data_IF_366975683727
#
_entry.id   IF_366975683727
#
_cell.length_a   1.000
_cell.length_b   1.000
_cell.length_c   1.000
_cell.angle_alpha   90.00
_cell.angle_beta   90.00
_cell.angle_gamma   90.00
#
_symmetry.space_group_name_H-M   'P 1'
#
loop_
_entity.id
_entity.type
_entity.pdbx_description
1 polymer ?
#
# COMPACT_ATOMS: atom_id res chain seq x y z
N UNK A 1 5.49 8.99 27.21
CA UNK A 1 5.17 7.33 26.95
C UNK A 1 3.84 7.06 27.25
N UNK A 2 2.80 6.75 26.23
CA UNK A 2 1.67 6.32 26.99
C UNK A 2 1.35 4.97 26.89
N UNK A 3 1.85 3.96 28.18
CA UNK A 3 1.58 2.68 28.69
C UNK A 3 -0.32 2.65 29.06
N UNK A 4 -0.36 1.21 28.61
CA UNK A 4 -2.06 1.31 28.82
C UNK A 4 -1.90 -0.24 29.06
N UNK A 5 -2.90 -0.75 29.65
CA UNK A 5 -3.20 -2.40 30.32
C UNK A 5 -4.94 -2.16 30.28
N UNK A 6 -5.12 -3.43 29.85
CA UNK A 6 -6.67 -4.16 29.70
C UNK A 6 -6.55 -5.63 30.85
N UNK A 7 -7.43 -5.65 31.30
CA UNK A 7 -7.99 -6.89 31.40
C UNK A 7 -8.58 -7.57 30.78
N UNK A 8 -9.07 -7.06 29.73
CA UNK A 8 -9.95 -7.73 28.76
C UNK A 8 -9.18 -8.83 27.33
N UNK A 9 -8.25 -8.56 27.45
CA UNK A 9 -7.17 -9.04 26.59
C UNK A 9 -5.89 -8.35 25.91
N UNK A 10 -4.76 -8.54 24.87
CA UNK A 10 -4.27 -7.68 24.18
C UNK A 10 -5.14 -6.96 22.89
N UNK A 11 -6.13 -7.46 22.55
CA UNK A 11 -6.65 -6.64 21.75
C UNK A 11 -7.83 -5.99 22.08
N UNK A 12 -7.73 -5.32 23.18
CA UNK A 12 -8.44 -4.75 23.80
C UNK A 12 -7.02 -3.30 24.35
N UNK A 13 -6.28 -3.78 24.99
CA UNK A 13 -4.90 -2.91 25.57
C UNK A 13 -5.15 -2.33 24.37
N UNK A 14 -4.39 -3.08 23.23
CA UNK A 14 -3.78 -2.38 22.11
C UNK A 14 -4.83 -1.08 21.24
N UNK A 15 -6.39 -1.69 21.45
CA UNK A 15 -7.46 -0.38 20.99
C UNK A 15 -7.05 0.66 21.58
N UNK A 16 -8.17 0.65 22.79
CA UNK A 16 -7.48 1.52 24.11
C UNK A 16 -6.30 2.62 23.93
N UNK A 17 -5.27 1.60 23.65
CA UNK A 17 -3.77 2.53 23.73
C UNK A 17 -3.53 3.37 22.43
N UNK A 18 -4.13 2.41 21.04
CA UNK A 18 -4.20 3.84 20.39
C UNK A 18 -5.43 4.53 19.62
N UNK A 19 -6.42 4.79 20.69
CA UNK A 19 -7.55 5.18 20.99
C UNK A 19 -6.60 6.95 21.80
N UNK A 20 -6.07 6.19 22.65
CA UNK A 20 -5.62 7.05 23.37
C UNK A 20 -3.83 7.95 22.48
N UNK A 21 -3.65 7.33 21.97
CA UNK A 21 -2.80 8.00 20.84
C UNK A 21 -3.38 8.50 19.72
N UNK A 22 -4.54 8.53 19.30
CA UNK A 22 -5.10 9.03 18.17
C UNK A 22 -5.45 10.83 18.99
N UNK A 23 -6.37 10.55 20.45
CA UNK A 23 -6.29 11.77 20.72
C UNK A 23 -5.27 12.77 21.51
N UNK A 24 -4.25 12.06 21.23
CA UNK A 24 -3.24 12.69 22.06
C UNK A 24 -2.51 13.42 20.87
N UNK A 25 -2.95 12.87 19.17
CA UNK A 25 -2.39 13.31 17.87
C UNK A 25 -3.42 13.89 16.98
N UNK A 26 -4.90 14.08 17.80
CA UNK A 26 -5.94 14.74 17.32
C UNK A 26 -6.32 14.00 15.66
N UNK A 27 -5.64 12.61 15.78
CA UNK A 27 -6.02 12.25 14.46
C UNK A 27 -7.36 11.30 14.64
N UNK A 28 -8.05 12.13 13.30
CA UNK A 28 -9.59 11.43 13.14
C UNK A 28 -9.40 10.25 12.31
N UNK A 29 -10.91 9.71 11.77
CA UNK A 29 -10.52 8.39 11.14
C UNK A 29 -11.29 8.95 9.52
N UNK A 30 -11.39 10.29 9.39
CA UNK A 30 -12.31 10.65 8.36
C UNK A 30 -11.55 10.66 6.91
N UNK A 31 -10.40 10.32 6.95
CA UNK A 31 -9.92 10.18 5.55
C UNK A 31 -10.29 8.70 5.41
N UNK A 32 -9.28 7.97 6.16
CA UNK A 32 -9.90 6.34 6.04
C UNK A 32 -11.25 5.89 5.51
N UNK A 33 -12.07 6.78 6.35
CA UNK A 33 -13.35 5.92 6.23
C UNK A 33 -13.91 6.31 4.43
N UNK A 34 -13.28 7.69 4.12
CA UNK A 34 -14.28 8.23 2.80
C UNK A 34 -12.78 7.97 1.57
N UNK A 35 -11.71 7.10 1.66
CA UNK A 35 -10.87 6.98 1.03
C UNK A 35 -11.41 5.60 0.18
N UNK A 36 -11.45 6.31 -1.01
CA UNK A 36 -12.28 5.03 -2.55
C UNK A 36 -11.14 3.75 -2.63
N UNK A 37 -10.28 4.09 -2.24
CA UNK A 37 -9.16 3.05 -2.32
C UNK A 37 -9.24 1.85 -1.21
N UNK A 38 -10.33 2.09 0.01
CA UNK A 38 -10.32 1.39 0.86
C UNK A 38 -11.91 0.70 1.02
N UNK A 39 -12.99 1.51 0.29
CA UNK A 39 -13.98 1.47 0.19
C UNK A 39 -14.70 0.43 -1.24
N UNK A 40 -14.18 0.60 -1.74
CA UNK A 40 -14.06 0.08 -3.70
C UNK A 40 -13.25 -0.87 -3.99
N UNK A 41 -13.24 -2.08 -4.52
CA UNK A 41 -12.42 -2.84 -5.16
C UNK A 41 -11.35 -1.97 -6.24
N UNK A 42 -10.57 -2.24 -6.34
CA UNK A 42 -9.34 -2.02 -6.77
C UNK A 42 -8.26 -3.24 -7.86
N UNK A 43 -7.42 -3.02 -8.81
CA UNK A 43 -7.08 -3.88 -9.31
C UNK A 43 -5.46 -3.49 -9.33
N UNK A 44 -4.34 -3.98 -8.96
CA UNK A 44 -2.95 -3.63 -8.60
C UNK A 44 -2.30 -4.29 -9.85
N UNK A 45 -1.11 -3.76 -9.98
CA UNK A 45 -0.14 -4.50 -10.74
C UNK A 45 1.49 -4.61 -9.98
N UNK A 46 1.04 -4.39 -9.05
CA UNK A 46 2.30 -4.82 -7.91
C UNK A 46 3.14 -6.04 -7.68
N UNK A 47 3.76 -6.12 -6.78
CA UNK A 47 5.06 -7.29 -6.83
C UNK A 47 4.28 -8.18 -6.21
N UNK A 48 3.59 -9.34 -6.94
CA UNK A 48 2.41 -10.45 -6.90
C UNK A 48 1.72 -10.65 -8.07
N UNK A 49 1.09 -9.26 -8.70
CA UNK A 49 0.03 -9.31 -9.77
C UNK A 49 0.94 -9.79 -10.94
N UNK A 50 0.01 -10.21 -11.93
CA UNK A 50 0.34 -10.45 -13.01
C UNK A 50 1.16 -9.81 -13.70
N UNK A 51 1.00 -8.57 -14.22
CA UNK A 51 1.20 -7.45 -14.84
C UNK A 51 2.52 -6.29 -13.94
N UNK A 52 3.40 -7.34 -12.89
CA UNK A 52 4.15 -6.43 -12.57
C UNK A 52 5.83 -6.57 -13.53
N UNK A 53 6.31 -6.08 -13.84
CA UNK A 53 7.26 -6.02 -14.87
C UNK A 53 7.11 -6.66 -15.34
N UNK A 54 5.63 -7.28 -15.96
CA UNK A 54 5.05 -7.84 -17.63
C UNK A 54 4.07 -7.44 -18.17
N UNK A 55 3.55 -7.03 -19.67
CA UNK A 55 2.28 -6.28 -19.75
C UNK A 55 1.82 -7.88 -20.74
N UNK A 56 1.04 -7.24 -20.99
CA UNK A 56 -0.44 -8.57 -22.08
C UNK A 56 0.60 -8.86 -23.00
N UNK A 57 0.88 -9.77 -23.75
CA UNK A 57 1.44 -10.74 -24.98
C UNK A 57 1.04 -9.55 -26.20
N UNK A 58 2.31 -8.65 -26.47
CA UNK A 58 2.25 -8.23 -27.68
C UNK A 58 1.82 -6.49 -27.40
N UNK A 59 1.82 -6.32 -26.00
CA UNK A 59 1.47 -4.65 -25.79
C UNK A 59 1.65 -4.45 -24.78
N UNK A 60 2.68 -2.90 -25.11
CA UNK A 60 2.86 -2.36 -24.12
C UNK A 60 1.67 -1.94 -22.23
N UNK A 61 2.75 -1.04 -21.75
CA UNK A 61 2.33 -0.81 -20.92
C UNK A 61 0.57 -0.13 -20.44
N UNK A 62 0.72 1.10 -21.44
CA UNK A 62 -0.29 1.86 -21.90
C UNK A 62 -1.45 0.75 -22.48
N UNK A 63 -1.37 0.04 -23.47
CA UNK A 63 -2.35 -0.58 -23.99
C UNK A 63 -2.51 -1.86 -23.10
N UNK A 64 -1.62 -2.81 -22.11
CA UNK A 64 -1.88 -3.34 -21.31
C UNK A 64 -3.36 -2.87 -19.85
N UNK A 65 -2.87 -1.57 -19.45
CA UNK A 65 -3.68 -0.50 -18.47
C UNK A 65 -5.02 -0.49 -18.92
N UNK A 66 -5.45 -0.18 -20.20
CA UNK A 66 -6.27 0.23 -21.09
C UNK A 66 -7.03 -1.13 -21.26
N UNK A 67 -6.53 -2.42 -21.58
CA UNK A 67 -7.05 -3.06 -21.58
C UNK A 67 -7.71 -3.68 -20.16
N UNK A 68 -6.62 -3.94 -19.41
CA UNK A 68 -7.70 -4.04 -18.06
C UNK A 68 -8.66 -3.36 -17.62
N UNK A 69 -8.87 -2.24 -18.08
CA UNK A 69 -10.10 -1.30 -17.69
C UNK A 69 -11.56 -1.93 -18.57
N UNK A 70 -11.20 -2.38 -19.49
CA UNK A 70 -11.94 -2.50 -20.69
C UNK A 70 -11.94 -3.82 -20.96
N UNK A 71 -11.46 -5.13 -20.43
CA UNK A 71 -11.88 -6.04 -20.73
C UNK A 71 -11.74 -7.15 -19.44
N UNK A 72 -11.66 -6.68 -18.37
CA UNK A 72 -11.79 -7.44 -17.42
C UNK A 72 -13.49 -6.53 -16.61
N UNK A 73 -14.43 -7.72 -16.31
CA UNK A 73 -15.64 -7.43 -15.93
C UNK A 73 -15.96 -7.65 -14.36
N UNK A 74 -15.33 -6.88 -13.66
CA UNK A 74 -14.97 -6.28 -12.00
C UNK A 74 -15.06 -4.87 -12.16
N UNK A 75 -16.09 -4.83 -11.05
CA UNK A 75 -16.54 -3.07 -10.83
C UNK A 75 -15.41 -2.52 -10.32
N UNK A 76 -14.43 -2.96 -10.61
CA UNK A 76 -13.16 -1.80 -9.79
C UNK A 76 -13.09 -0.47 -9.85
N UNK A 77 -12.99 0.67 -9.33
CA UNK A 77 -13.02 1.58 -9.17
C UNK A 77 -11.29 2.63 -9.23
N UNK A 78 -10.43 1.66 -9.11
CA UNK A 78 -9.41 2.80 -9.41
C UNK A 78 -8.44 1.24 -9.72
N UNK A 79 -7.02 1.56 -10.44
CA UNK A 79 -6.00 0.65 -10.92
C UNK A 79 -4.78 1.39 -10.13
N UNK A 80 -3.80 0.63 -9.57
CA UNK A 80 -2.82 1.19 -8.82
C UNK A 80 -1.72 0.43 -10.28
N UNK A 81 -0.71 1.47 -10.77
CA UNK A 81 1.11 1.46 -11.32
C UNK A 81 1.69 1.45 -10.76
N UNK A 82 2.53 0.56 -10.32
CA UNK A 82 3.50 -0.16 -9.57
C UNK A 82 4.98 0.62 -10.08
N UNK A 83 6.13 0.41 -9.76
CA UNK A 83 7.12 1.02 -9.76
C UNK A 83 8.03 0.71 -10.91
N UNK A 84 6.94 0.07 -11.99
CA UNK A 84 7.85 -0.17 -13.57
C UNK A 84 7.48 1.65 -14.20
N UNK A 85 6.34 1.91 -13.75
CA UNK A 85 5.99 3.08 -14.59
C UNK A 85 7.00 4.67 -14.70
N UNK A 86 8.01 4.70 -13.64
CA UNK A 86 8.61 6.11 -13.64
C UNK A 86 10.29 5.75 -13.79
N UNK A 87 11.08 6.96 -14.06
CA UNK A 87 12.66 6.61 -14.00
C UNK A 87 12.99 6.52 -13.23
N UNK A 88 14.06 5.39 -12.97
CA UNK A 88 14.59 4.87 -11.66
C UNK A 88 16.78 5.46 -12.09
N UNK A 89 16.83 5.66 -10.83
CA UNK A 89 18.37 6.18 -10.43
C UNK A 89 19.50 4.84 -9.71
N UNK A 90 20.17 5.79 -9.11
CA UNK A 90 20.79 4.67 -8.19
C UNK A 90 20.68 3.94 -6.97
N UNK A 91 20.64 2.55 -7.57
CA UNK A 91 20.20 1.49 -6.39
C UNK A 91 18.64 0.87 -6.79
N UNK A 92 18.10 1.76 -8.15
CA UNK A 92 17.07 1.70 -8.61
C UNK A 92 15.75 2.15 -8.02
N UNK A 93 16.02 3.55 -7.41
CA UNK A 93 15.51 4.21 -6.54
C UNK A 93 14.79 5.18 -7.56
N UNK A 94 13.99 6.15 -7.08
CA UNK A 94 13.43 7.30 -8.04
C UNK A 94 14.27 8.59 -8.47
N UNK A 95 14.38 8.46 -9.53
CA UNK A 95 15.50 9.64 -10.25
C UNK A 95 14.59 10.55 -10.71
N UNK A 96 13.32 10.32 -11.12
CA UNK A 96 12.07 11.30 -11.80
C UNK A 96 11.04 10.73 -12.02
N UNK A 97 9.87 10.88 -10.90
CA UNK A 97 8.48 10.60 -10.98
C UNK A 97 7.52 10.60 -12.30
N UNK A 98 8.11 10.47 -13.33
CA UNK A 98 7.41 11.13 -14.61
C UNK A 98 7.02 10.08 -15.26
N UNK A 99 6.16 9.99 -16.04
CA UNK A 99 5.68 8.43 -17.15
C UNK A 99 6.46 8.74 -18.36
N UNK A 100 7.16 7.32 -18.09
CA UNK A 100 7.91 7.06 -19.10
C UNK A 100 7.34 7.04 -20.33
N UNK A 101 7.97 7.62 -22.03
CA UNK A 101 7.37 7.44 -22.96
C UNK A 101 7.47 6.06 -23.87
N UNK A 102 8.38 5.38 -23.06
CA UNK A 102 8.65 3.65 -23.85
C UNK A 102 7.81 2.95 -22.64
N UNK A 103 6.65 3.22 -21.78
CA UNK A 103 6.02 2.45 -20.86
C UNK A 103 4.61 3.13 -21.71
N UNK A 104 4.36 4.49 -21.77
CA UNK A 104 2.94 5.53 -21.89
C UNK A 104 3.57 6.58 -23.10
N UNK A 105 3.50 5.91 -24.25
CA UNK A 105 3.87 6.63 -25.11
C UNK A 105 3.23 7.91 -25.12
N UNK A 106 1.45 7.60 -25.23
CA UNK A 106 0.55 8.60 -25.26
C UNK A 106 0.42 9.54 -23.90
N UNK A 107 1.41 9.33 -22.68
CA UNK A 107 1.41 9.70 -21.71
C UNK A 107 -0.10 9.46 -20.59
N UNK A 108 0.39 9.76 -19.21
CA UNK A 108 -0.81 9.11 -17.42
C UNK A 108 -2.14 9.81 -18.35
N UNK A 109 -2.05 11.16 -19.16
CA UNK A 109 -3.28 12.16 -19.13
C UNK A 109 -3.89 11.58 -20.21
N UNK A 110 -3.85 10.87 -21.17
CA UNK A 110 -4.28 10.12 -22.61
C UNK A 110 -4.80 8.56 -21.92
N UNK A 111 -3.89 7.79 -20.94
CA UNK A 111 -4.38 6.87 -20.39
C UNK A 111 -5.54 7.11 -19.48
N UNK A 112 -5.45 8.17 -18.64
CA UNK A 112 -6.23 8.31 -18.03
C UNK A 112 -8.04 8.81 -18.75
N UNK A 113 -7.79 9.51 -19.26
CA UNK A 113 -9.20 9.74 -20.70
C UNK A 113 -9.35 8.37 -21.19
N UNK A 114 -8.77 7.51 -21.63
CA UNK A 114 -8.87 6.08 -22.26
C UNK A 114 -9.43 5.30 -21.36
N UNK A 115 -9.07 5.28 -20.34
CA UNK A 115 -10.17 4.62 -19.17
C UNK A 115 -11.12 4.90 -18.60
N UNK A 116 -11.81 6.30 -19.33
CA UNK A 116 -12.97 6.96 -18.85
C UNK A 116 -12.66 7.12 -17.40
N UNK A 117 -11.54 8.05 -17.16
CA UNK A 117 -10.84 8.81 -15.96
C UNK A 117 -11.29 7.72 -14.59
N UNK A 118 -11.27 6.30 -14.85
CA UNK A 118 -11.00 5.80 -13.70
C UNK A 118 -9.34 6.22 -12.93
N UNK A 119 -9.61 6.67 -11.80
CA UNK A 119 -9.05 7.37 -11.07
C UNK A 119 -7.37 5.87 -10.58
N UNK A 120 -6.20 7.07 -10.33
CA UNK A 120 -4.79 6.22 -10.50
C UNK A 120 -4.70 6.09 -9.00
N UNK A 121 -3.47 4.91 -8.94
CA UNK A 121 -3.23 4.92 -7.13
C UNK A 121 -1.76 5.08 -7.79
N UNK A 122 -0.48 5.42 -7.59
CA UNK A 122 0.82 5.31 -8.07
C UNK A 122 2.15 4.77 -6.67
N UNK A 123 2.89 4.18 -7.19
CA UNK A 123 3.98 3.44 -6.56
C UNK A 123 5.10 4.26 -6.06
N UNK A 124 5.86 4.63 -4.86
CA UNK A 124 6.98 5.13 -5.51
C UNK A 124 7.91 4.97 -4.40
N UNK A 125 9.55 4.55 -4.62
CA UNK A 125 10.46 3.98 -4.18
C UNK A 125 10.75 4.92 -3.15
N UNK A 126 11.82 4.32 -2.09
CA UNK A 126 12.97 5.26 -1.96
C UNK A 126 13.72 6.62 -2.95
N UNK A 127 13.93 7.68 -2.83
CA UNK A 127 14.80 8.69 -3.75
C UNK A 127 15.94 8.41 -3.95
N UNK A 128 16.20 8.31 -5.34
CA UNK A 128 17.70 8.15 -5.48
C UNK A 128 18.65 9.44 -4.93
N UNK A 129 19.65 9.06 -4.98
CA UNK A 129 21.03 10.07 -4.65
C UNK A 129 20.89 10.76 -6.03
N UNK A 130 21.03 10.84 -7.07
CA UNK A 130 21.04 11.34 -8.81
C UNK A 130 19.83 11.49 -8.84
N UNK A 131 18.95 11.74 -8.01
CA UNK A 131 17.45 12.51 -8.42
C UNK A 131 17.66 13.72 -9.17
N UNK A 132 16.90 14.04 -10.15
CA UNK A 132 16.98 15.03 -10.69
C UNK A 132 16.03 16.52 -10.23
N UNK A 133 15.47 15.92 -9.32
CA UNK A 133 14.69 17.27 -8.22
C UNK A 133 15.59 17.55 -7.56
N UNK A 134 16.79 17.31 -6.92
CA UNK A 134 17.87 17.69 -6.29
C UNK A 134 18.59 19.08 -6.80
N UNK A 135 18.21 19.68 -8.32
CA UNK A 135 18.59 20.61 -8.41
C UNK A 135 18.09 21.70 -8.51
N UNK A 136 16.46 21.41 -8.35
CA UNK A 136 15.75 22.56 -7.82
C UNK A 136 15.27 23.16 -6.72
N UNK A 137 15.09 21.62 -5.86
CA UNK A 137 14.26 21.48 -4.46
C UNK A 137 15.81 21.02 -3.56
N UNK A 138 15.18 20.84 -2.36
CA UNK A 138 16.30 20.82 -1.41
C UNK A 138 15.88 19.07 -0.95
N UNK A 139 16.48 18.61 -1.43
CA UNK A 139 17.17 17.56 -0.79
C UNK A 139 18.18 17.18 -0.03
N UNK A 140 18.10 16.12 1.17
CA UNK A 140 19.35 15.74 1.94
C UNK A 140 20.10 14.38 1.05
N UNK A 141 21.21 14.36 0.67
CA UNK A 141 21.86 13.40 -0.29
C UNK A 141 22.63 12.37 0.51
N UNK A 142 22.60 10.78 0.94
CA UNK A 142 23.59 10.24 1.09
C UNK A 142 24.39 9.59 0.05
N UNK A 143 25.04 10.31 -0.64
CA UNK A 143 26.16 9.63 -1.73
C UNK A 143 26.54 7.95 -0.94
N UNK A 144 26.85 7.82 0.02
CA UNK A 144 27.19 6.23 0.41
C UNK A 144 26.35 5.56 -0.15
N UNK A 145 25.32 5.32 0.27
CA UNK A 145 23.90 4.18 0.47
C UNK A 145 23.13 4.65 -1.01
N UNK A 146 23.22 5.80 -1.66
CA UNK A 146 23.03 6.20 -2.97
C UNK A 146 21.20 6.82 -2.75
N UNK A 147 21.08 7.25 -1.65
CA UNK A 147 19.46 7.82 -1.40
C UNK A 147 19.68 9.39 -1.05
N UNK A 148 18.37 9.77 -1.26
CA UNK A 148 18.53 11.34 -0.39
C UNK A 148 16.72 11.57 0.21
N UNK A 149 16.55 12.24 0.12
CA UNK A 149 15.16 12.61 0.81
C UNK A 149 14.57 14.20 0.38
N UNK A 150 13.65 13.99 -0.18
CA UNK A 150 13.03 15.66 0.05
C UNK A 150 13.07 16.63 1.41
N UNK A 151 13.66 17.83 1.75
CA UNK A 151 13.22 18.28 2.92
C UNK A 151 12.16 19.38 2.67
N UNK A 152 11.48 19.76 3.45
CA UNK A 152 10.15 20.53 3.96
C UNK A 152 10.24 21.52 4.03
N UNK A 153 11.07 21.94 3.25
CA UNK A 153 11.28 23.49 3.17
C UNK A 153 11.18 24.19 1.73
N UNK A 154 10.69 23.75 0.96
CA UNK A 154 10.12 24.09 -0.49
C UNK A 154 8.39 23.71 -0.52
N UNK A 155 8.84 23.74 -2.17
CA UNK A 155 7.17 23.42 -3.08
C UNK A 155 7.00 21.91 -3.52
N UNK A 156 8.37 21.16 -3.59
CA UNK A 156 8.32 19.83 -3.65
C UNK A 156 6.92 18.76 -3.86
N UNK A 157 6.57 18.80 -2.79
CA UNK A 157 5.65 17.99 -2.66
C UNK A 157 4.12 18.19 -2.87
N UNK A 158 4.16 19.74 -3.10
CA UNK A 158 2.94 20.45 -3.55
C UNK A 158 3.05 20.35 -4.90
N UNK A 159 3.92 20.63 -5.64
CA UNK A 159 4.05 20.68 -7.33
C UNK A 159 3.65 19.12 -8.05
N UNK A 160 4.56 18.48 -6.73
CA UNK A 160 4.43 16.62 -7.20
C UNK A 160 3.47 16.09 -7.10
N UNK A 161 2.47 16.43 -5.93
CA UNK A 161 1.11 15.83 -5.56
C UNK A 161 0.00 16.70 -6.91
N UNK A 162 0.03 18.01 -6.92
CA UNK A 162 -1.04 18.72 -8.28
C UNK A 162 -0.64 18.45 -9.66
N UNK A 163 0.56 18.08 -9.93
CA UNK A 163 0.71 17.46 -11.14
C UNK A 163 0.41 16.42 -11.38
N UNK A 164 0.43 15.42 -10.38
CA UNK A 164 -0.48 14.32 -10.43
C UNK A 164 -1.89 14.47 -10.59
N UNK A 165 -2.28 14.70 -9.63
CA UNK A 165 -3.79 14.97 -9.41
C UNK A 165 -4.55 15.84 -10.42
N UNK A 166 -3.94 17.04 -10.64
CA UNK A 166 -5.06 17.31 -11.83
C UNK A 166 -4.72 16.57 -13.24
N UNK A 167 -3.66 15.87 -13.66
CA UNK A 167 -2.91 16.35 -15.28
C UNK A 167 -3.73 14.45 -15.17
N UNK A 168 -3.62 13.33 -14.74
CA UNK A 168 -4.06 12.34 -14.44
C UNK A 168 -4.57 11.12 -13.50
N UNK A 169 -4.93 12.03 -12.51
CA UNK A 169 -5.85 11.53 -11.64
C UNK A 169 -5.57 10.61 -10.46
N UNK A 170 -4.47 11.11 -9.97
CA UNK A 170 -4.00 10.47 -9.18
C UNK A 170 -4.89 10.60 -7.76
N UNK A 171 -4.93 9.47 -6.73
CA UNK A 171 -6.14 9.63 -5.68
C UNK A 171 -5.16 9.11 -4.70
N UNK A 172 -4.11 8.17 -4.76
CA UNK A 172 -3.32 7.48 -3.84
C UNK A 172 -1.87 7.51 -4.20
N UNK A 173 -1.33 8.02 -3.25
CA UNK A 173 0.35 8.14 -2.98
C UNK A 173 1.10 7.15 -2.55
N UNK A 174 1.41 5.66 -3.12
CA UNK A 174 2.42 4.38 -2.10
C UNK A 174 3.80 5.19 -2.07
N UNK A 175 4.03 5.70 -0.16
CA UNK A 175 5.15 5.24 -0.13
C UNK A 175 5.68 4.30 -0.27
N UNK A 176 6.33 3.52 -0.94
CA UNK A 176 7.13 2.17 -0.64
C UNK A 176 8.66 2.13 -0.21
N UNK A 177 9.08 1.08 0.34
CA UNK A 177 10.36 1.00 0.44
C UNK A 177 11.30 1.88 1.73
N UNK A 178 9.73 2.03 2.57
CA UNK A 178 9.96 3.13 3.64
C UNK A 178 11.38 2.23 4.72
N UNK A 179 11.41 1.40 5.08
CA UNK A 179 12.40 0.50 5.44
C UNK A 179 13.31 0.43 4.61
N UNK A 180 13.84 0.51 3.93
CA UNK A 180 15.01 0.79 2.73
C UNK A 180 15.49 1.75 2.70
N UNK A 181 14.64 2.84 2.69
CA UNK A 181 15.41 4.43 2.97
C UNK A 181 15.49 5.08 4.21
N UNK A 182 15.81 4.43 5.08
CA UNK A 182 15.61 4.68 6.49
C UNK A 182 16.92 3.59 7.75
N UNK A 183 16.60 2.69 6.94
CA UNK A 183 17.52 1.79 7.79
C UNK A 183 19.02 1.90 7.51
N UNK A 184 19.39 2.08 6.36
CA UNK A 184 20.89 2.76 5.93
C UNK A 184 21.05 3.94 5.70
N UNK A 185 20.19 4.59 6.00
CA UNK A 185 20.22 6.06 5.23
C UNK A 185 20.83 7.05 6.50
N UNK A 186 21.88 7.31 6.41
CA UNK A 186 22.71 7.82 7.01
C UNK A 186 22.63 9.07 7.92
N UNK A 187 21.83 9.81 7.21
CA UNK A 187 21.34 11.49 7.59
C UNK A 187 20.22 11.06 8.67
N UNK A 188 19.15 10.22 8.22
CA UNK A 188 18.01 9.91 9.68
C UNK A 188 19.10 9.10 10.83
N UNK A 189 19.57 9.07 10.97
CA UNK A 189 20.41 8.40 11.40
C UNK A 189 21.30 9.25 12.74
N UNK A 190 22.03 10.63 12.07
CA UNK A 190 22.19 11.92 12.78
C UNK A 190 21.63 12.97 13.27
N UNK A 191 20.29 12.77 12.37
CA UNK A 191 19.33 14.00 12.56
C UNK A 191 17.85 13.47 12.72
N UNK A 192 17.43 13.53 14.21
CA UNK A 192 16.41 13.06 14.60
C UNK A 192 15.11 13.28 14.71
N UNK A 193 15.27 14.40 13.82
CA UNK A 193 13.71 15.25 12.97
C UNK A 193 13.56 14.94 11.57
N UNK A 194 14.74 14.68 10.69
CA UNK A 194 15.09 14.58 9.60
C UNK A 194 13.83 13.98 8.72
N UNK A 195 13.56 12.27 9.64
CA UNK A 195 12.12 11.45 9.25
C UNK A 195 11.14 12.19 9.52
N UNK A 196 10.73 12.54 10.46
CA UNK A 196 9.62 13.24 10.70
C UNK A 196 9.03 14.60 9.85
N UNK A 197 10.41 15.53 9.56
CA UNK A 197 10.15 16.65 8.55
C UNK A 197 9.56 16.04 7.17
N UNK A 198 10.80 15.04 6.86
CA UNK A 198 9.95 14.54 5.73
C UNK A 198 8.92 13.85 5.36
N UNK A 199 8.26 13.30 6.10
CA UNK A 199 7.13 12.45 5.98
C UNK A 199 5.48 13.44 6.53
N UNK A 200 5.78 14.38 7.47
CA UNK A 200 4.95 15.69 7.87
C UNK A 200 4.99 16.43 6.49
N UNK A 201 6.18 17.03 5.89
CA UNK A 201 5.77 17.71 4.70
C UNK A 201 4.84 17.31 3.10
N UNK A 202 5.52 15.45 3.25
CA UNK A 202 5.04 15.19 1.95
C UNK A 202 2.98 15.12 2.54
N UNK A 203 2.97 14.56 3.79
CA UNK A 203 1.46 14.95 4.43
C UNK A 203 0.68 15.93 4.54
N UNK A 204 1.42 17.06 4.39
CA UNK A 204 0.92 18.23 4.71
C UNK A 204 0.35 18.81 2.63
N UNK A 205 1.24 18.51 1.88
CA UNK A 205 1.11 18.58 0.79
C UNK A 205 -0.11 18.07 -0.14
N UNK A 206 -0.29 16.81 0.80
CA UNK A 206 -1.35 15.41 0.53
C UNK A 206 -2.63 16.37 0.87
N UNK A 207 -2.54 16.52 2.11
CA UNK A 207 -3.69 17.87 2.39
C UNK A 207 -4.29 18.13 1.91
N UNK A 208 -3.32 19.48 1.54
CA UNK A 208 -3.73 20.85 0.89
C UNK A 208 -4.39 20.03 -0.62
N UNK A 209 -3.76 19.10 -1.41
CA UNK A 209 -3.99 18.64 -2.47
C UNK A 209 -5.36 17.57 -2.44
N UNK A 210 -5.79 17.13 -1.23
CA UNK A 210 -6.69 16.49 -1.13
C UNK A 210 -6.55 14.56 -1.52
N UNK A 211 -5.52 14.09 -1.44
CA UNK A 211 -4.58 12.93 -1.67
C UNK A 211 -4.92 11.96 -0.82
N UNK A 212 -4.52 11.02 -0.50
CA UNK A 212 -4.31 10.04 0.61
C UNK A 212 -3.06 9.57 0.18
N UNK A 213 -2.62 8.86 1.12
CA UNK A 213 -0.89 8.04 1.34
C UNK A 213 -1.12 6.55 2.04
N UNK A 214 -0.69 5.66 1.26
CA UNK A 214 -0.27 4.42 1.65
C UNK A 214 1.26 4.26 1.99
N UNK A 215 1.30 3.48 3.19
CA UNK A 215 2.79 3.36 3.88
C UNK A 215 2.79 1.89 3.78
N UNK A 216 4.36 1.02 2.98
CA UNK A 216 4.74 0.48 2.14
C UNK A 216 6.01 -0.08 2.82
N UNK A 217 6.09 -1.10 2.75
CA UNK A 217 7.54 -1.99 3.68
C UNK A 217 7.72 -1.00 4.94
N UNK A 218 6.74 -0.63 5.36
CA UNK A 218 6.60 0.39 7.29
C UNK A 218 6.98 0.05 8.56
N UNK A 219 8.19 -0.06 8.93
CA UNK A 219 8.93 -0.24 10.12
C UNK A 219 7.88 0.78 11.48
N UNK A 220 7.53 0.42 12.28
CA UNK A 220 6.47 0.83 13.51
C UNK A 220 7.09 2.16 13.84
N UNK A 221 7.76 2.80 13.23
CA UNK A 221 8.45 4.24 13.58
C UNK A 221 7.43 4.62 12.78
N UNK A 222 7.29 4.59 11.22
CA UNK A 222 6.44 5.40 9.98
C UNK A 222 4.92 5.15 10.55
N UNK A 223 4.61 3.95 10.66
CA UNK A 223 3.37 3.40 11.47
C UNK A 223 2.71 4.50 12.32
N UNK A 224 3.75 4.38 13.63
CA UNK A 224 3.89 5.53 14.73
C UNK A 224 3.26 7.38 14.41
N UNK A 225 4.41 7.39 13.01
CA UNK A 225 4.48 8.67 12.18
C UNK A 225 3.47 9.35 11.47
N UNK A 226 2.24 8.40 11.46
CA UNK A 226 0.66 8.35 10.66
C UNK A 226 0.02 9.17 11.46
N UNK A 227 0.30 8.92 13.00
CA UNK A 227 -0.69 9.75 14.20
C UNK A 227 -0.34 11.27 13.64
N UNK A 228 0.33 12.31 12.39
CA UNK A 228 0.53 12.78 13.07
C UNK A 228 0.13 14.00 11.48
N UNK A 229 -0.19 12.52 9.97
CA UNK A 229 -0.28 12.70 9.14
C UNK A 229 -1.76 12.39 8.64
N UNK A 230 -2.67 12.83 8.44
CA UNK A 230 -4.33 12.46 8.64
C UNK A 230 -4.35 11.83 7.29
N UNK A 231 -3.38 12.25 6.13
CA UNK A 231 -4.05 11.73 5.07
C UNK A 231 -2.91 10.18 4.50
N UNK A 232 -2.61 9.82 5.77
CA UNK A 232 -1.95 8.08 5.78
C UNK A 232 -3.43 7.70 6.41
N UNK A 233 -3.78 6.73 5.26
CA UNK A 233 -5.04 6.08 5.26
C UNK A 233 -5.03 5.29 5.81
N UNK A 234 -3.60 4.01 4.97
CA UNK A 234 -3.39 3.04 4.98
C UNK A 234 -2.30 2.58 5.46
N UNK A 235 -1.62 1.10 5.18
CA UNK A 235 -0.34 0.48 5.46
C UNK A 235 -0.58 -0.63 5.08
N UNK A 236 0.58 -1.19 4.30
CA UNK A 236 0.86 -3.15 4.57
C UNK A 236 1.30 -3.24 5.75
N UNK A 237 0.19 -4.23 5.86
CA UNK A 237 0.80 -5.18 7.04
C UNK A 237 0.96 -6.61 6.81
N UNK A 238 1.66 -7.04 5.80
CA UNK A 238 2.17 -8.11 5.28
C UNK A 238 3.39 -8.25 4.28
N UNK A 239 4.38 -8.98 3.93
CA UNK A 239 4.89 -9.20 2.76
C UNK A 239 4.22 -9.17 2.01
N UNK A 240 5.39 -8.59 1.10
CA UNK A 240 4.66 -8.53 -0.88
C UNK A 240 4.52 -10.36 -1.13
N UNK A 241 3.19 -10.00 -1.94
CA UNK A 241 2.37 -11.42 -2.13
C UNK A 241 3.28 -12.47 -3.17
N UNK A 242 4.47 -11.88 -4.19
CA UNK A 242 5.23 -12.83 -4.66
C UNK A 242 5.93 -13.35 -3.75
N UNK A 243 6.31 -13.04 -2.31
CA UNK A 243 6.85 -14.16 -1.45
C UNK A 243 6.25 -15.30 -1.06
N UNK A 244 4.71 -14.98 -0.83
CA UNK A 244 3.63 -16.07 -0.90
C UNK A 244 3.24 -17.45 -1.96
N UNK A 245 3.53 -16.57 -3.32
CA UNK A 245 3.22 -17.17 -4.23
C UNK A 245 4.24 -18.38 -4.21
N UNK A 246 5.89 -18.09 -3.85
CA UNK A 246 6.68 -18.76 -3.60
C UNK A 246 7.02 -19.83 -2.41
N UNK A 247 5.92 -19.57 -1.85
CA UNK A 247 5.94 -20.46 -0.63
C UNK A 247 7.25 -20.10 0.51
N UNK A 248 7.39 -19.11 0.23
CA UNK A 248 8.94 -18.56 1.29
C UNK A 248 8.01 -18.10 2.66
N UNK A 249 6.57 -17.53 2.70
CA UNK A 249 6.30 -16.76 3.49
C UNK A 249 4.64 -17.37 3.97
N UNK A 250 3.78 -17.20 4.77
CA UNK A 250 2.06 -17.12 4.96
C UNK A 250 2.17 -15.45 5.06
N UNK A 251 2.02 -14.89 3.61
CA UNK A 251 1.82 -13.66 3.81
C UNK A 251 0.41 -13.22 3.98
N UNK A 252 -0.85 -13.95 4.64
CA UNK A 252 -1.71 -14.04 4.52
C UNK A 252 -1.97 -13.29 6.07
N UNK A 253 -0.62 -14.09 7.13
CA UNK A 253 -0.62 -13.98 8.59
C UNK A 253 -0.09 -12.44 8.87
N UNK A 254 -1.63 -11.86 9.32
CA UNK A 254 -1.77 -10.31 9.04
C UNK A 254 -2.04 -9.77 10.63
N UNK A 255 -2.60 -10.81 11.50
CA UNK A 255 -3.31 -10.81 12.81
C UNK A 255 -2.80 -9.73 13.69
N UNK A 256 -1.35 -9.80 14.12
CA UNK A 256 -1.06 -8.63 14.48
C UNK A 256 -0.26 -7.41 14.43
N UNK A 257 -0.08 -7.92 12.68
CA UNK A 257 -0.21 -6.17 12.42
C UNK A 257 -1.01 -5.70 11.95
N UNK A 258 -2.23 -6.25 11.95
CA UNK A 258 -3.51 -5.35 11.39
C UNK A 258 -3.75 -4.73 12.81
N UNK A 259 -3.78 -5.44 14.33
CA UNK A 259 -4.14 -5.10 15.29
C UNK A 259 -3.65 -3.80 15.93
N UNK A 260 -2.15 -3.66 14.98
CA UNK A 260 -1.24 -2.61 15.35
C UNK A 260 -2.01 -1.17 14.56
N UNK A 261 -2.10 -1.21 13.03
CA UNK A 261 -2.08 -0.57 11.98
C UNK A 261 -3.12 -0.14 12.67
N UNK A 262 -4.49 -0.89 12.50
CA UNK A 262 -6.10 -0.48 12.98
C UNK A 262 -5.80 0.86 14.30
N UNK A 263 -5.77 0.73 15.81
CA UNK A 263 -5.32 0.90 16.65
C UNK A 263 -5.16 2.25 16.17
N UNK A 264 -4.16 2.86 15.53
CA UNK A 264 -3.71 4.25 15.60
C UNK A 264 -4.39 4.84 13.92
N UNK A 265 -5.02 4.03 13.85
CA UNK A 265 -6.03 4.48 13.35
C UNK A 265 -5.94 4.21 11.19
N UNK A 266 -4.91 3.07 10.73
CA UNK A 266 -4.40 3.31 9.58
C UNK A 266 -5.36 1.79 8.99
N UNK A 267 -5.88 1.72 8.02
CA UNK A 267 -6.50 0.72 7.26
C UNK A 267 -5.61 -0.36 7.03
N UNK A 268 -5.49 -1.66 7.32
CA UNK A 268 -4.43 -2.76 6.99
C UNK A 268 -5.23 -3.58 5.62
N UNK A 269 -3.31 -3.20 5.24
CA UNK A 269 -3.79 -3.67 3.62
C UNK A 269 -2.83 -4.92 3.78
N UNK A 270 -3.90 -6.05 3.15
CA UNK A 270 -3.43 -7.37 3.10
C UNK A 270 -2.28 -7.40 1.27
N UNK A 271 -1.95 -6.41 0.57
CA UNK A 271 -1.67 -6.50 -0.52
C UNK A 271 -2.31 -6.96 -1.56
N UNK A 272 -2.06 -7.72 -2.69
CA UNK A 272 -2.72 -7.98 -3.92
C UNK A 272 -3.10 -9.52 -3.56
N UNK A 273 -3.73 -10.25 -4.84
CA UNK A 273 -4.35 -11.37 -4.92
C UNK A 273 -4.33 -11.89 -6.11
N UNK A 274 -3.89 -13.38 -6.12
CA UNK A 274 -4.59 -13.73 -7.49
C UNK A 274 -5.67 -14.30 -7.48
N UNK A 275 -7.57 -14.43 -7.75
CA UNK A 275 -7.93 -14.98 -7.72
C UNK A 275 -8.18 -16.60 -8.06
N UNK A 276 -7.02 -17.11 -8.88
CA UNK A 276 -7.16 -17.88 -9.83
C UNK A 276 -5.30 -18.59 -9.23
N UNK A 277 -5.46 -20.35 -8.76
CA UNK A 277 -4.48 -21.00 -8.38
C UNK A 277 -3.17 -21.00 -9.45
N UNK A 278 -3.68 -20.79 -10.67
CA UNK A 278 -2.50 -20.67 -11.95
C UNK A 278 -2.88 -19.35 -12.70
N UNK A 279 -2.12 -18.66 -12.97
CA UNK A 279 -1.65 -17.72 -13.77
C UNK A 279 -0.61 -17.88 -14.78
N UNK A 280 -0.88 -18.24 -15.97
CA UNK A 280 -0.03 -19.13 -17.03
C UNK A 280 0.51 -18.30 -17.60
N UNK A 281 1.73 -17.83 -17.69
CA UNK A 281 2.50 -16.81 -18.50
C UNK A 281 2.66 -15.82 -17.45
N UNK A 282 2.78 -15.88 -15.88
CA UNK A 282 3.23 -15.11 -14.97
C UNK A 282 4.55 -14.95 -15.14
N UNK A 283 5.30 -13.82 -14.88
CA UNK A 283 6.15 -13.09 -14.54
C UNK A 283 7.13 -14.04 -13.74
N UNK A 284 6.97 -14.90 -13.06
CA UNK A 284 7.35 -15.43 -11.55
C UNK A 284 7.80 -17.10 -12.42
N UNK A 285 8.84 -16.80 -11.50
CA UNK A 285 10.64 -18.26 -11.62
C UNK A 285 9.27 -19.58 -11.01
N UNK A 286 9.01 -20.37 -11.60
CA UNK A 286 8.72 -22.11 -10.87
C UNK A 286 9.07 -22.58 -10.03
N UNK A 287 7.98 -23.51 -9.33
CA UNK A 287 6.74 -23.21 -9.11
C UNK A 287 6.22 -22.08 -8.40
N UNK A 288 5.35 -21.08 -9.19
CA UNK A 288 4.30 -19.96 -8.16
C UNK A 288 2.99 -20.31 -8.47
N UNK A 289 2.17 -20.67 -7.59
CA UNK A 289 1.25 -21.08 -7.78
C UNK A 289 0.02 -20.50 -6.44
N UNK A 290 -0.98 -19.98 -6.70
CA UNK A 290 -2.13 -19.56 -4.49
C UNK A 290 -2.43 -20.96 -4.90
N UNK A 291 -2.27 -21.15 -3.84
CA UNK A 291 -2.49 -22.66 -3.42
C UNK A 291 -4.19 -22.36 -2.35
N UNK A 292 -4.62 -21.37 -2.18
CA UNK A 292 -5.63 -21.29 -1.71
C UNK A 292 -5.97 -20.09 -1.92
N UNK A 293 -7.06 -19.54 -2.89
CA UNK A 293 -6.81 -18.19 -3.62
C UNK A 293 -8.26 -17.98 -2.65
N UNK A 294 -9.24 -18.60 -2.45
CA UNK A 294 -10.52 -18.01 -1.19
C UNK A 294 -9.81 -17.90 0.16
N UNK A 295 -8.94 -17.97 0.44
CA UNK A 295 -8.28 -17.51 1.47
C UNK A 295 -7.67 -16.22 1.90
N UNK A 296 -6.75 -16.00 0.40
CA UNK A 296 -6.26 -14.62 0.29
C UNK A 296 -7.75 -13.73 -0.42
N UNK A 297 -8.69 -13.41 -1.29
CA UNK A 297 -9.81 -13.03 -0.70
C UNK A 297 -10.11 -12.72 0.41
N UNK A 298 -10.36 -13.90 1.15
CA UNK A 298 -10.89 -13.47 2.70
C UNK A 298 -10.01 -12.41 3.66
N UNK A 299 -8.44 -12.95 3.38
CA UNK A 299 -7.86 -12.35 4.32
C UNK A 299 -7.63 -10.74 3.71
N UNK A 300 -7.55 -10.45 2.26
CA UNK A 300 -8.10 -9.05 2.01
C UNK A 300 -8.90 -8.28 2.25
N UNK A 301 -10.10 -8.82 2.32
CA UNK A 301 -11.78 -8.49 3.10
C UNK A 301 -11.60 -7.83 4.17
N UNK A 302 -11.40 -9.18 4.74
CA UNK A 302 -11.90 -8.91 6.55
C UNK A 302 -10.42 -7.65 7.23
N UNK A 303 -9.80 -6.79 6.87
CA UNK A 303 -8.78 -6.34 7.69
C UNK A 303 -9.35 -5.02 7.56
N UNK A 304 -10.39 -4.54 6.56
CA UNK A 304 -11.13 -3.36 6.37
C UNK A 304 -10.13 -2.41 5.47
N UNK A 305 -8.81 -3.05 4.85
CA UNK A 305 -8.52 -2.02 3.86
C UNK A 305 -8.74 -2.53 2.76
N UNK A 306 -8.07 -2.10 1.85
CA UNK A 306 -7.94 -2.04 -0.04
C UNK A 306 -8.08 -3.51 0.10
N UNK A 307 -9.06 -3.93 -1.00
CA UNK A 307 -9.42 -5.15 -1.95
C UNK A 307 -8.61 -5.00 -3.06
N UNK A 308 -7.33 -5.57 -3.83
CA UNK A 308 -7.16 -5.84 -5.00
C UNK A 308 -6.49 -7.22 -5.65
N UNK A 309 -7.56 -7.07 -6.65
CA UNK A 309 -7.03 -8.17 -7.18
C UNK A 309 -5.90 -8.10 -8.43
N UNK A 310 -5.03 -8.83 -8.75
CA UNK A 310 -3.71 -8.61 -9.93
C UNK A 310 -3.87 -9.69 -11.09
N UNK A 311 -4.99 -10.38 -11.36
CA UNK A 311 -4.87 -11.58 -12.14
C UNK A 311 -4.96 -10.67 -13.48
N UNK A 312 -4.84 -11.96 -14.50
CA UNK A 312 -4.48 -11.44 -15.94
C UNK A 312 -6.10 -11.58 -16.41
N UNK A 313 -5.47 -10.63 -17.26
CA UNK A 313 -7.07 -10.21 -18.14
C UNK A 313 -8.35 -11.47 -18.52
N UNK A 314 -7.37 -12.34 -19.23
CA UNK A 314 -8.15 -13.77 -19.29
C UNK A 314 -8.52 -14.97 -18.67
N UNK A 315 -7.89 -14.50 -17.13
CA UNK A 315 -7.52 -15.48 -15.84
C UNK A 315 -7.91 -14.99 -14.70
N UNK A 316 -9.02 -14.05 -15.24
CA UNK A 316 -10.10 -13.26 -13.36
C UNK A 316 -11.25 -14.29 -13.25
N UNK A 317 -10.79 -14.89 -12.08
CA UNK A 317 -12.68 -15.26 -11.69
C UNK A 317 -13.25 -14.29 -10.91
N UNK A 318 -13.86 -13.72 -11.26
CA UNK A 318 -14.88 -12.75 -11.71
C UNK A 318 -15.89 -13.42 -10.20
N UNK A 319 -16.32 -14.67 -9.93
CA UNK A 319 -17.44 -14.95 -9.44
C UNK A 319 -16.96 -15.02 -7.92
N UNK A 320 -15.55 -15.29 -8.23
CA UNK A 320 -14.62 -15.44 -6.83
C UNK A 320 -14.74 -13.96 -5.98
N UNK A 321 -14.13 -13.33 -6.74
CA UNK A 321 -13.60 -12.06 -6.36
C UNK A 321 -15.12 -11.31 -5.73
N UNK A 322 -15.57 -11.33 -6.44
CA UNK A 322 -17.18 -10.66 -6.57
C UNK A 322 -17.66 -11.10 -4.93
N UNK A 323 -17.58 -12.27 -4.20
CA UNK A 323 -17.23 -12.03 -2.95
C UNK A 323 -17.32 -11.50 -1.60
N UNK A 324 -16.10 -10.54 -2.17
CA UNK A 324 -15.85 -9.50 -1.36
C UNK A 324 -16.40 -7.92 -1.40
N UNK A 325 -17.47 -8.16 -2.54
CA UNK A 325 -17.67 -6.62 -2.72
C UNK A 325 -19.53 -6.63 -3.45
N UNK A 326 -19.88 -5.53 -3.12
CA UNK A 326 -21.68 -5.43 -4.06
C UNK A 326 -21.26 -5.68 -5.46
N UNK A 327 -22.59 -5.31 -6.28
CA UNK A 327 -22.46 -4.94 -7.97
C UNK A 327 -21.81 -3.76 -7.96
N UNK A 328 -21.46 -2.62 -7.02
CA UNK A 328 -20.69 -1.64 -7.51
C UNK A 328 -19.37 -1.53 -7.01
N UNK A 329 -19.03 -2.82 -6.93
CA UNK A 329 -17.33 -2.90 -6.58
C UNK A 329 -17.26 -2.23 -4.47
N UNK A 330 -18.40 -1.97 -4.04
CA UNK A 330 -18.08 -1.80 -2.72
C UNK A 330 -17.96 -3.07 -1.43
N UNK A 331 -16.35 -2.40 -1.08
CA UNK A 331 -16.02 -3.73 -0.46
C UNK A 331 -17.26 -4.17 1.44
N UNK A 332 -17.09 -5.61 1.01
CA UNK A 332 -18.28 -6.22 2.52
C UNK A 332 -17.27 -6.48 3.27
N UNK A 333 -17.03 -5.12 4.27
CA UNK A 333 -15.76 -5.20 5.21
C UNK A 333 -16.59 -5.17 6.47
N UNK A 334 -15.86 -6.00 7.77
CA UNK A 334 -16.35 -5.52 8.99
C UNK A 334 -16.05 -4.43 9.59
N UNK A 335 -16.93 -4.31 10.55
CA UNK A 335 -16.50 -3.24 11.46
C UNK A 335 -15.16 -2.92 12.15
N UNK A 336 -14.62 -4.14 12.34
CA UNK A 336 -13.12 -4.15 12.86
C UNK A 336 -12.48 -4.97 12.18
N UNK A 337 -11.08 -4.48 12.07
CA UNK A 337 -10.17 -5.81 11.20
C UNK A 337 -10.39 -7.10 12.01
N UNK A 338 -10.02 -8.14 10.83
CA UNK A 338 -9.18 -9.03 11.44
C UNK A 338 -8.01 -9.06 12.31
N UNK A 339 -8.18 -9.53 13.75
CA UNK A 339 -7.14 -9.18 14.59
C UNK A 339 -6.55 -11.26 14.96
N UNK A 340 -5.91 -11.03 15.17
CA UNK A 340 -5.10 -12.70 16.16
C UNK A 340 -6.00 -12.83 17.27
N UNK A 341 -6.26 -13.35 18.16
CA UNK A 341 -7.05 -13.88 19.33
C UNK A 341 -6.33 -14.00 20.36
N UNK A 342 -6.61 -13.03 21.10
CA UNK A 342 -5.75 -12.96 22.36
C UNK A 342 -5.32 -14.27 23.31
N UNK A 343 -5.54 -15.56 23.07
CA UNK A 343 -5.22 -16.73 23.56
C UNK A 343 -3.82 -17.49 22.76
N UNK A 344 -3.85 -16.73 21.57
CA UNK A 344 -2.86 -17.03 21.02
C UNK A 344 -2.01 -15.85 20.46
N UNK A 345 -2.16 -15.00 21.06
CA UNK A 345 -1.26 -13.68 21.15
C UNK A 345 -0.22 -14.02 22.80
N UNK A 346 -1.02 -14.72 23.54
CA UNK A 346 -0.66 -14.91 25.09
C UNK A 346 0.20 -16.40 24.80
N UNK A 347 0.48 -17.22 23.83
CA UNK A 347 1.07 -18.49 23.56
C UNK A 347 2.36 -18.12 22.60
N UNK A 348 1.98 -17.39 21.78
CA UNK A 348 2.74 -16.61 21.01
C UNK A 348 4.34 -16.16 21.74
N UNK A 349 3.54 -15.20 23.07
CA UNK A 349 4.82 -14.80 24.16
C UNK A 349 5.37 -15.74 24.73
N UNK A 350 4.82 -16.41 25.07
CA UNK A 350 5.06 -17.69 25.85
C UNK A 350 5.96 -18.63 25.47
N UNK A 351 5.90 -18.91 23.71
CA UNK A 351 6.69 -19.86 22.93
C UNK A 351 7.95 -18.97 22.55
N UNK A 352 8.27 -17.86 22.92
CA UNK A 352 9.73 -16.87 22.29
C UNK A 352 9.08 -16.62 21.29
N UNK A 353 7.81 -15.64 20.86
CA UNK A 353 7.73 -15.36 19.61
C UNK A 353 7.38 -16.68 18.02
N UNK A 354 7.33 -18.07 18.57
CA UNK A 354 6.95 -18.72 17.63
C UNK A 354 5.10 -19.21 17.84
N UNK A 355 4.84 -18.82 16.85
CA UNK A 355 3.35 -19.07 16.56
C UNK A 355 2.72 -20.38 16.33
N UNK A 356 1.88 -20.70 17.60
CA UNK A 356 1.32 -21.84 17.55
C UNK A 356 0.21 -22.30 16.50
N UNK A 357 0.06 -22.43 15.73
CA UNK A 357 -1.66 -21.94 15.15
C UNK A 357 -1.82 -20.27 14.50
N UNK A 358 -2.60 -20.60 14.03
CA UNK A 358 -3.12 -19.27 13.38
C UNK A 358 -4.77 -19.27 13.28
N UNK A 359 -5.64 -18.67 14.31
CA UNK A 359 -7.11 -18.04 14.54
C UNK A 359 -7.19 -16.40 15.24
N UNK A 360 -7.82 -16.09 14.30
CA UNK A 360 -8.53 -14.76 13.93
C UNK A 360 -10.47 -14.26 14.70
N UNK A 361 -10.41 -13.25 14.64
CA UNK A 361 -11.58 -12.65 15.28
C UNK A 361 -11.53 -11.27 14.47
N UNK A 362 -13.06 -11.03 14.23
CA UNK A 362 -13.64 -9.76 13.81
C UNK A 362 -14.78 -9.32 14.42
N UNK A 363 -15.02 -7.86 14.07
CA UNK A 363 -16.18 -7.55 15.08
C UNK A 363 -17.24 -6.88 13.46
N UNK A 364 -18.67 -7.38 13.47
CA UNK A 364 -19.31 -6.80 12.96
C UNK A 364 -20.39 -6.22 13.14
N UNK A 365 -20.98 -4.97 14.15
CA UNK A 365 -21.92 -4.47 14.67
C UNK A 365 -23.09 -4.53 13.84
N UNK A 366 -23.91 -4.84 14.17
CA UNK A 366 -25.33 -4.71 13.32
C UNK A 366 -26.54 -3.49 14.02
#
# INVERSE_FOLDING_TARGET
MIVFYSSHGVNEAMREWGQSMRRAFNRTMEHRLNDITINYLGYYTDNGGYYYYHTETEMNYEETIISISQKISLPFRYIQIDSWWYYKGIGGGVSEWSSRPDIFPDGLPAVHRQMKYIPLAAHNRYWAADTIYSKNYAFVIDHVNGKALPISNDSFWIDLFDEASQNWGLILYEQDWLNVQTIDFIPTRTDIHLGQRWLTSMGKAAEQIGLNIQYCMSLPRHALQALEIPRVTQARVSNDYVVHLRQQDSQWTIGVSSMLADAIGLAPYKDVFWSNSIEPGAPYKEPVMEPVPDREILIATLPTGPVASGDAINYTDVKRIMRCCNEDGTILKPDRPITMIDALVADWAQNNGVSQGELYSTLSML
#
